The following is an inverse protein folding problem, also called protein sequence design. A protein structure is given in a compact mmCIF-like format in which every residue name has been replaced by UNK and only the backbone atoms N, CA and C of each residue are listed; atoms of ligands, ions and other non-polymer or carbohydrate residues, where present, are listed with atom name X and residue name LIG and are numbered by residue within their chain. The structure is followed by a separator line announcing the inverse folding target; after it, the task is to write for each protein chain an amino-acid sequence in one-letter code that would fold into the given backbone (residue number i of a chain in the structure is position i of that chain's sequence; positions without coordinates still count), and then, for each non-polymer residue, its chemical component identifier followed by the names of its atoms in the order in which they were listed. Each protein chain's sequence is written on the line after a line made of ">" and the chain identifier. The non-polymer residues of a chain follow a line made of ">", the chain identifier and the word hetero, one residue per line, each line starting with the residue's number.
data_IF_676433904745
#
_entry.id   IF_676433904745
#
_cell.length_a   1.000
_cell.length_b   1.000
_cell.length_c   1.000
_cell.angle_alpha   90.00
_cell.angle_beta   90.00
_cell.angle_gamma   90.00
#
_symmetry.space_group_name_H-M   'P 1'
#
loop_
_entity.id
_entity.type
_entity.pdbx_description
1 polymer ?
#
# COMPACT_ATOMS: atom_id res chain seq x y z
N UNK A 1 19.10 3.42 16.10
CA UNK A 1 18.01 3.93 15.96
C UNK A 1 18.25 5.11 15.21
N UNK A 2 17.64 4.54 13.68
CA UNK A 2 17.98 5.83 12.64
C UNK A 2 17.72 7.25 12.97
N UNK A 3 17.38 7.52 13.69
CA UNK A 3 17.30 9.27 14.62
C UNK A 3 18.38 9.94 14.91
N UNK A 4 19.90 8.75 15.57
CA UNK A 4 21.13 9.47 15.26
C UNK A 4 22.06 9.93 14.61
N UNK A 5 21.62 9.18 13.10
CA UNK A 5 22.29 9.77 12.22
C UNK A 5 22.38 11.00 11.12
N UNK A 6 21.16 11.63 11.94
CA UNK A 6 21.30 12.82 11.09
C UNK A 6 21.39 14.39 12.17
N UNK A 7 22.79 14.81 11.56
CA UNK A 7 23.55 15.74 12.11
C UNK A 7 23.14 17.23 11.38
N UNK A 8 22.18 17.87 12.13
CA UNK A 8 21.59 18.95 11.02
C UNK A 8 22.89 19.87 10.92
N UNK A 9 23.65 20.12 11.87
CA UNK A 9 25.25 21.13 11.78
C UNK A 9 26.13 20.23 10.75
N UNK A 10 26.16 19.37 10.55
CA UNK A 10 27.26 18.85 9.48
C UNK A 10 26.54 19.78 8.08
N UNK A 11 24.92 18.99 7.56
CA UNK A 11 24.32 19.88 6.52
C UNK A 11 24.38 21.07 6.64
N UNK A 12 24.57 22.08 7.13
CA UNK A 12 24.71 23.51 7.41
C UNK A 12 26.56 23.76 6.90
N UNK A 13 26.87 22.86 6.83
CA UNK A 13 28.58 23.36 6.21
C UNK A 13 28.65 23.29 4.76
N UNK A 14 29.15 24.37 3.94
CA UNK A 14 29.65 24.59 3.08
C UNK A 14 30.14 23.57 2.11
N UNK A 15 29.96 22.94 0.75
CA UNK A 15 30.60 21.92 0.79
C UNK A 15 31.75 22.34 -0.11
N UNK A 16 32.95 21.76 0.26
CA UNK A 16 34.21 22.69 -0.28
C UNK A 16 34.09 22.40 -1.90
N UNK A 17 34.79 22.98 -2.30
CA UNK A 17 34.92 23.35 -3.44
C UNK A 17 36.19 22.26 -4.30
N UNK A 18 36.20 22.01 -5.05
CA UNK A 18 36.89 20.73 -5.74
C UNK A 18 37.53 21.25 -7.07
N UNK A 19 38.69 20.99 -7.21
CA UNK A 19 39.05 21.73 -8.58
C UNK A 19 38.25 20.55 -9.70
N UNK A 20 38.63 21.14 -11.24
CA UNK A 20 37.98 19.41 -12.08
C UNK A 20 38.86 18.44 -12.00
N UNK A 21 40.39 19.07 -11.89
CA UNK A 21 41.31 17.78 -12.01
C UNK A 21 40.89 16.22 -10.47
N UNK A 22 40.93 17.12 -10.12
CA UNK A 22 40.69 16.19 -8.44
C UNK A 22 39.33 15.29 -8.48
N UNK A 23 38.18 16.47 -9.45
CA UNK A 23 36.62 15.54 -9.34
C UNK A 23 37.09 14.32 -10.21
N UNK A 24 37.98 14.11 -11.18
CA UNK A 24 38.42 13.16 -11.83
C UNK A 24 39.25 12.22 -11.74
N UNK A 25 39.75 12.13 -10.73
CA UNK A 25 40.50 11.46 -9.72
C UNK A 25 39.69 10.58 -8.90
N UNK A 26 38.71 11.20 -8.49
CA UNK A 26 37.83 10.64 -7.33
C UNK A 26 36.80 9.04 -8.06
N UNK A 27 36.55 8.33 -6.82
CA UNK A 27 35.90 7.50 -7.50
C UNK A 27 34.56 7.82 -7.84
N UNK A 28 33.67 6.97 -9.05
CA UNK A 28 32.28 7.37 -9.21
C UNK A 28 31.31 7.56 -8.83
N UNK A 29 31.18 7.17 -7.69
CA UNK A 29 30.24 7.31 -6.53
C UNK A 29 30.36 9.04 -5.44
N UNK A 30 31.73 8.98 -5.31
CA UNK A 30 31.98 10.41 -4.81
C UNK A 30 32.05 11.59 -5.77
N UNK A 31 32.30 11.34 -7.04
CA UNK A 31 31.60 12.47 -8.03
C UNK A 31 30.49 12.32 -8.26
N UNK A 32 30.04 11.91 -7.97
CA UNK A 32 28.23 11.75 -8.32
C UNK A 32 27.72 12.71 -7.19
N UNK A 33 27.97 12.40 -5.88
CA UNK A 33 27.87 12.67 -4.23
C UNK A 33 28.06 14.43 -4.57
N UNK A 34 29.32 14.71 -5.34
CA UNK A 34 29.70 16.15 -5.18
C UNK A 34 28.82 17.21 -6.40
N UNK A 35 28.70 16.37 -7.19
CA UNK A 35 28.21 17.35 -8.59
C UNK A 35 26.73 16.91 -8.65
N UNK A 36 26.00 16.49 -8.18
CA UNK A 36 24.44 16.66 -7.52
C UNK A 36 24.25 16.96 -6.36
N UNK A 37 24.67 17.17 -5.73
CA UNK A 37 24.74 17.81 -4.50
C UNK A 37 24.12 19.46 -4.30
N UNK A 38 23.94 19.95 -4.98
CA UNK A 38 23.18 21.44 -5.39
C UNK A 38 21.47 20.50 -6.33
N UNK A 39 21.25 19.88 -6.70
CA UNK A 39 20.02 19.20 -7.29
C UNK A 39 19.07 19.33 -6.03
N UNK A 40 19.27 19.14 -5.14
CA UNK A 40 18.27 19.61 -3.87
C UNK A 40 17.56 21.26 -3.90
N UNK A 41 18.70 22.21 -4.26
CA UNK A 41 18.98 23.35 -4.02
C UNK A 41 17.45 23.73 -5.06
N UNK A 42 17.68 23.46 -6.85
CA UNK A 42 17.15 23.17 -7.86
C UNK A 42 15.58 23.37 -8.02
N UNK A 43 15.42 23.37 -6.96
CA UNK A 43 13.47 23.10 -7.07
C UNK A 43 12.72 24.25 -7.52
N UNK A 44 12.68 24.15 -9.05
CA UNK A 44 11.52 25.79 -9.61
C UNK A 44 10.35 25.34 -9.15
N UNK A 45 9.99 26.11 -8.33
CA UNK A 45 8.16 26.22 -7.64
C UNK A 45 7.64 27.28 -8.51
N UNK A 46 6.33 26.65 -8.40
CA UNK A 46 5.59 28.41 -8.61
C UNK A 46 5.27 29.24 -7.92
N UNK A 47 5.27 30.39 -8.40
CA UNK A 47 4.99 31.62 -7.65
C UNK A 47 4.14 31.73 -6.42
N UNK A 48 3.06 30.81 -6.81
CA UNK A 48 2.15 30.22 -5.94
C UNK A 48 2.03 29.56 -4.83
N UNK A 49 3.58 29.24 -5.08
CA UNK A 49 4.30 28.28 -3.94
C UNK A 49 4.58 28.16 -2.81
N UNK A 50 4.05 28.18 -1.37
CA UNK A 50 3.35 27.02 -0.90
C UNK A 50 2.09 27.57 -1.24
N UNK A 51 0.61 27.48 -1.88
CA UNK A 51 -0.66 27.81 -1.91
C UNK A 51 -1.27 27.92 -0.37
N UNK A 52 -1.71 29.32 -0.32
CA UNK A 52 -2.41 29.22 0.68
C UNK A 52 -3.67 28.59 1.37
N UNK A 53 -4.43 28.49 0.00
CA UNK A 53 -5.40 27.32 -0.18
C UNK A 53 -5.37 26.28 0.31
N UNK A 54 -4.04 25.43 0.12
CA UNK A 54 -4.07 24.32 0.29
C UNK A 54 -3.75 24.22 1.95
N UNK A 55 -2.63 25.32 2.42
CA UNK A 55 -2.67 25.04 3.86
C UNK A 55 -3.60 25.17 4.65
N UNK A 56 -4.34 25.91 4.00
CA UNK A 56 -5.22 26.00 5.27
C UNK A 56 -6.86 24.67 4.81
N UNK A 57 -6.87 23.95 3.59
CA UNK A 57 -7.41 23.11 3.44
C UNK A 57 -7.01 22.10 4.42
N UNK A 58 -5.79 21.72 4.69
CA UNK A 58 -5.34 20.98 5.63
C UNK A 58 -5.12 21.30 6.83
N UNK A 59 -5.70 22.79 7.73
CA UNK A 59 -5.68 22.99 9.01
C UNK A 59 -7.38 23.06 9.50
N UNK A 60 -8.23 23.05 8.35
CA UNK A 60 -9.62 23.30 8.40
C UNK A 60 -10.23 22.33 7.40
N UNK A 61 -9.90 21.23 7.33
CA UNK A 61 -10.73 20.22 6.39
C UNK A 61 -12.12 20.14 6.83
N UNK A 62 -13.00 20.33 5.21
CA UNK A 62 -14.17 20.49 5.08
C UNK A 62 -14.65 18.77 5.88
N UNK A 63 -14.78 18.33 6.61
CA UNK A 63 -15.40 16.92 6.67
C UNK A 63 -16.60 16.78 7.32
N UNK A 64 -17.69 15.55 6.79
CA UNK A 64 -18.77 15.22 7.50
C UNK A 64 -18.79 15.40 8.97
N UNK A 65 -19.80 16.16 9.47
CA UNK A 65 -19.71 16.30 11.27
C UNK A 65 -20.94 15.05 11.47
N UNK A 66 -21.38 14.10 10.53
CA UNK A 66 -22.47 13.17 11.10
C UNK A 66 -22.24 12.52 12.17
N UNK A 67 -22.84 12.00 13.79
CA UNK A 67 -22.10 11.75 14.52
C UNK A 67 -23.19 10.17 13.87
N UNK A 68 -23.60 9.36 13.46
CA UNK A 68 -24.33 8.04 12.74
C UNK A 68 -23.17 7.29 13.19
N UNK A 69 -23.64 6.43 13.70
CA UNK A 69 -22.83 5.22 14.28
C UNK A 69 -23.10 4.53 12.74
N UNK A 70 -21.65 3.76 12.43
CA UNK A 70 -21.11 2.79 11.26
C UNK A 70 -22.36 1.56 11.67
N UNK A 71 -22.67 1.43 10.57
CA UNK A 71 -23.54 0.00 10.57
C UNK A 71 -23.31 -0.85 9.66
N UNK A 72 -23.41 -2.03 9.39
CA UNK A 72 -23.16 -3.07 8.29
C UNK A 72 -24.50 -4.02 8.57
N UNK A 73 -25.23 -4.00 7.47
CA UNK A 73 -26.28 -4.88 6.95
C UNK A 73 -26.26 -5.77 5.78
N UNK A 74 -27.15 -6.65 5.93
CA UNK A 74 -27.07 -7.73 4.46
C UNK A 74 -27.84 -6.71 3.22
N UNK A 75 -27.01 -6.58 2.17
CA UNK A 75 -27.44 -6.08 1.01
C UNK A 75 -28.48 -6.63 0.17
N UNK A 76 -29.63 -5.80 -0.45
CA UNK A 76 -31.01 -6.58 -0.90
C UNK A 76 -30.58 -6.82 -2.11
N UNK A 77 -30.31 -8.62 -2.47
CA UNK A 77 -29.92 -8.92 -3.70
C UNK A 77 -30.89 -8.77 -4.69
N UNK A 78 -32.23 -8.96 -4.25
CA UNK A 78 -33.00 -8.56 -5.59
C UNK A 78 -33.14 -7.39 -6.05
N UNK A 79 -33.42 -6.30 -5.50
CA UNK A 79 -33.09 -5.39 -5.71
C UNK A 79 -31.64 -4.63 -6.64
N UNK A 80 -30.22 -5.52 -6.26
CA UNK A 80 -29.27 -5.26 -6.61
C UNK A 80 -29.06 -5.98 -7.63
N UNK A 81 -29.66 -7.29 -8.39
CA UNK A 81 -29.95 -7.64 -9.29
C UNK A 81 -30.36 -6.71 -10.61
N UNK A 82 -31.59 -6.45 -10.72
CA UNK A 82 -32.39 -5.14 -11.11
C UNK A 82 -31.12 -4.45 -11.60
N UNK A 83 -30.79 -3.35 -10.28
CA UNK A 83 -29.91 -2.76 -10.57
C UNK A 83 -28.74 -2.76 -11.28
N UNK A 84 -27.82 -3.45 -10.93
CA UNK A 84 -26.66 -3.98 -11.77
C UNK A 84 -26.91 -4.54 -13.38
N UNK A 85 -28.21 -5.07 -13.62
CA UNK A 85 -28.61 -5.16 -14.47
C UNK A 85 -28.86 -4.11 -15.91
N UNK A 86 -29.40 -2.83 -14.51
CA UNK A 86 -29.96 -1.84 -16.22
C UNK A 86 -29.09 -0.89 -16.10
N UNK A 87 -28.09 -0.58 -14.80
CA UNK A 87 -26.91 0.46 -14.95
C UNK A 87 -25.67 0.16 -15.53
N UNK A 88 -25.48 -1.65 -15.35
CA UNK A 88 -23.78 -2.13 -15.65
C UNK A 88 -23.93 -2.79 -16.65
N UNK A 89 -25.48 -3.29 -17.41
CA UNK A 89 -25.14 -4.18 -18.55
C UNK A 89 -25.40 -5.58 -17.61
N UNK A 90 -25.49 -5.51 -17.05
CA UNK A 90 -24.95 -6.99 -16.41
C UNK A 90 -25.56 -8.79 -16.61
N UNK A 91 -25.06 -9.57 -17.48
CA UNK A 91 -26.09 -10.55 -17.38
C UNK A 91 -25.91 -11.27 -15.39
N UNK A 92 -27.41 -12.19 -14.92
CA UNK A 92 -27.58 -12.20 -13.80
C UNK A 92 -26.84 -13.30 -13.45
N UNK A 93 -25.88 -13.77 -14.23
CA UNK A 93 -24.63 -15.17 -13.33
C UNK A 93 -23.67 -14.14 -13.28
N UNK A 94 -23.32 -13.25 -14.21
CA UNK A 94 -21.98 -12.05 -13.38
C UNK A 94 -22.33 -11.46 -12.13
N UNK A 95 -23.09 -10.77 -11.86
CA UNK A 95 -24.12 -10.17 -10.90
C UNK A 95 -24.04 -11.21 -10.00
N UNK A 96 -24.33 -12.60 -9.73
CA UNK A 96 -24.79 -13.52 -8.86
C UNK A 96 -23.22 -13.93 -7.96
N UNK A 97 -22.70 -14.20 -9.47
CA UNK A 97 -20.52 -14.17 -9.20
C UNK A 97 -19.95 -13.45 -8.43
N UNK A 98 -20.49 -12.51 -8.26
CA UNK A 98 -19.95 -10.72 -7.93
C UNK A 98 -20.64 -10.88 -6.16
N UNK A 99 -22.15 -10.70 -6.45
CA UNK A 99 -22.73 -10.65 -5.02
C UNK A 99 -22.75 -11.70 -3.89
N UNK A 100 -22.77 -13.17 -4.65
CA UNK A 100 -22.56 -13.98 -3.77
C UNK A 100 -21.59 -14.35 -2.67
N UNK A 101 -20.92 -14.26 -3.00
CA UNK A 101 -18.87 -13.43 -2.45
C UNK A 101 -19.46 -12.92 -0.99
N UNK A 102 -19.93 -11.65 -1.48
CA UNK A 102 -20.11 -10.61 -0.38
C UNK A 102 -21.05 -10.99 0.75
N UNK A 103 -22.50 -11.78 -0.04
CA UNK A 103 -23.34 -12.18 1.27
C UNK A 103 -22.65 -13.42 2.13
N UNK A 104 -21.70 -14.04 1.82
CA UNK A 104 -21.20 -15.32 2.26
C UNK A 104 -20.21 -14.70 3.38
N UNK A 105 -19.68 -13.58 3.02
CA UNK A 105 -18.84 -12.87 4.22
C UNK A 105 -19.91 -11.95 5.12
N UNK A 106 -20.98 -11.36 4.52
CA UNK A 106 -21.42 -10.54 5.66
C UNK A 106 -22.17 -11.88 6.93
N UNK A 107 -22.60 -13.06 6.25
CA UNK A 107 -23.54 -13.66 7.16
C UNK A 107 -22.40 -15.02 7.66
N UNK A 108 -21.59 -14.41 7.30
CA UNK A 108 -20.06 -15.37 8.50
C UNK A 108 -19.82 -14.95 9.20
N UNK A 109 -20.76 -13.80 9.95
CA UNK A 109 -20.05 -12.59 10.88
C UNK A 109 -18.92 -11.57 10.63
N UNK A 110 -19.42 -10.43 10.79
CA UNK A 110 -18.62 -8.62 9.79
C UNK A 110 -17.43 -9.55 11.49
N UNK A 111 -16.25 -10.15 11.00
CA UNK A 111 -15.11 -10.27 11.79
C UNK A 111 -13.85 -9.27 11.07
N UNK A 112 -14.65 -7.99 12.30
CA UNK A 112 -14.14 -6.59 12.21
C UNK A 112 -12.53 -7.17 12.68
N UNK A 113 -11.76 -6.72 12.06
CA UNK A 113 -10.33 -6.47 11.41
C UNK A 113 -9.64 -5.47 12.91
N UNK A 114 -9.23 -5.90 14.03
CA UNK A 114 -9.07 -4.81 15.07
C UNK A 114 -7.64 -4.53 15.06
N UNK A 115 -7.23 -5.37 14.81
CA UNK A 115 -5.49 -5.09 14.54
C UNK A 115 -4.57 -5.47 13.24
N UNK A 116 -3.49 -4.68 12.31
CA UNK A 116 -2.68 -5.59 11.76
C UNK A 116 -2.30 -6.46 11.46
N UNK A 117 -2.12 -6.72 13.01
CA UNK A 117 -1.80 -7.79 13.64
C UNK A 117 -2.05 -9.03 13.77
N UNK A 118 -3.72 -9.06 13.50
CA UNK A 118 -4.03 -10.07 12.84
C UNK A 118 -4.13 -10.80 11.80
N UNK A 119 -3.38 -9.89 10.64
CA UNK A 119 -3.29 -10.26 9.43
C UNK A 119 -1.94 -11.20 9.44
N UNK A 120 -1.11 -10.78 10.32
CA UNK A 120 0.14 -11.77 10.34
C UNK A 120 0.28 -12.38 11.32
N UNK A 121 0.77 -14.10 11.43
CA UNK A 121 0.96 -14.97 12.52
C UNK A 121 2.64 -14.15 12.78
N UNK A 122 2.26 -13.83 14.42
CA UNK A 122 3.33 -13.44 15.05
C UNK A 122 4.38 -14.81 15.84
N UNK A 123 5.38 -14.13 15.67
CA UNK A 123 6.10 -15.15 16.42
C UNK A 123 5.90 -15.58 17.68
N UNK A 124 4.84 -14.85 18.57
CA UNK A 124 4.77 -14.70 20.10
C UNK A 124 3.28 -15.63 19.80
N UNK A 125 2.60 -16.20 18.60
CA UNK A 125 1.40 -16.75 19.04
C UNK A 125 1.68 -18.33 19.60
N UNK A 126 2.94 -18.75 19.60
CA UNK A 126 3.02 -20.19 19.91
C UNK A 126 2.48 -21.45 19.00
N UNK A 127 2.29 -21.03 17.79
CA UNK A 127 1.53 -21.40 16.71
C UNK A 127 2.40 -22.75 16.43
N UNK A 128 2.94 -23.61 16.96
CA UNK A 128 3.66 -24.86 16.24
C UNK A 128 3.32 -25.36 14.61
N UNK A 129 2.27 -24.91 14.28
CA UNK A 129 1.68 -25.78 13.21
C UNK A 129 0.45 -24.08 12.76
N UNK A 130 0.81 -23.69 11.52
CA UNK A 130 0.00 -22.40 11.25
C UNK A 130 -0.97 -23.59 10.49
N UNK A 131 -1.96 -23.64 10.85
CA UNK A 131 -3.42 -24.42 9.78
C UNK A 131 -3.24 -23.11 8.58
N UNK A 132 -2.37 -22.71 7.77
CA UNK A 132 -2.60 -21.83 6.53
C UNK A 132 -3.95 -21.37 5.99
N UNK A 133 -4.63 -20.77 6.53
CA UNK A 133 -6.19 -20.77 5.94
C UNK A 133 -6.13 -19.97 4.31
N UNK A 134 -5.35 -19.37 3.80
CA UNK A 134 -5.29 -18.57 2.91
C UNK A 134 -4.95 -19.34 1.39
N UNK A 135 -5.28 -19.06 0.71
CA UNK A 135 -4.59 -20.25 -0.86
C UNK A 135 -3.45 -19.37 -1.04
N UNK A 136 -3.67 -18.22 -0.77
CA UNK A 136 -2.19 -17.55 -1.26
C UNK A 136 -0.88 -18.08 -0.61
N UNK A 137 -0.89 -17.56 0.64
CA UNK A 137 -0.28 -18.39 1.59
C UNK A 137 0.41 -19.70 1.38
N UNK A 138 -0.93 -20.32 1.09
CA UNK A 138 -0.45 -22.10 1.23
C UNK A 138 0.45 -22.03 -0.31
N UNK A 139 0.28 -21.05 -1.45
CA UNK A 139 0.86 -21.65 -2.53
C UNK A 139 2.31 -21.20 -2.19
N UNK A 140 2.40 -20.00 -1.54
CA UNK A 140 3.55 -18.90 -1.30
C UNK A 140 4.62 -19.91 -0.51
N UNK A 141 4.03 -20.91 0.49
CA UNK A 141 4.31 -21.81 1.32
C UNK A 141 5.37 -23.26 1.30
N UNK A 142 4.02 -23.30 -0.32
CA UNK A 142 4.60 -24.93 -0.58
C UNK A 142 5.44 -24.48 -1.83
N UNK A 143 5.83 -23.52 -2.55
CA UNK A 143 6.52 -22.99 -3.32
C UNK A 143 8.08 -23.25 -2.62
N UNK A 144 8.24 -22.29 -1.73
CA UNK A 144 9.47 -22.28 -0.72
C UNK A 144 9.88 -23.55 -0.28
N UNK A 145 8.70 -24.67 0.40
CA UNK A 145 9.46 -25.86 1.02
C UNK A 145 9.27 -26.80 -0.85
N UNK A 146 9.20 -26.34 -1.85
CA UNK A 146 9.47 -27.54 -3.02
C UNK A 146 8.72 -28.37 -3.40
N UNK A 147 7.35 -27.74 -2.62
CA UNK A 147 6.33 -28.89 -3.14
C UNK A 147 5.64 -28.76 -4.25
N UNK A 148 6.55 -28.59 -5.15
CA UNK A 148 5.82 -28.76 -6.40
C UNK A 148 4.86 -29.98 -7.21
N UNK A 149 3.67 -29.94 -7.26
CA UNK A 149 2.89 -30.76 -8.09
C UNK A 149 3.35 -30.62 -9.69
N UNK A 150 3.61 -31.93 -10.02
CA UNK A 150 4.08 -31.23 -11.99
C UNK A 150 2.78 -30.89 -12.41
N UNK A 151 3.07 -30.00 -13.04
CA UNK A 151 2.14 -29.35 -14.15
C UNK A 151 1.65 -30.06 -15.05
N UNK A 152 0.25 -30.62 -14.96
CA UNK A 152 0.21 -32.18 -16.27
C UNK A 152 0.10 -31.08 -17.72
N UNK A 153 1.11 -31.33 -18.41
CA UNK A 153 0.88 -30.73 -19.89
C UNK A 153 0.12 -32.22 -20.12
N UNK A 154 -1.39 -31.69 -20.51
CA UNK A 154 -2.11 -32.79 -21.57
C UNK A 154 -1.17 -31.85 -22.95
N UNK A 155 -0.92 -33.05 -23.91
CA UNK A 155 -0.55 -33.22 -25.39
C UNK A 155 -1.90 -33.58 -25.77
N UNK A 156 -2.45 -32.90 -26.97
CA UNK A 156 -3.46 -33.45 -27.37
C UNK A 156 -2.93 -34.33 -28.64
#
# INVERSE_FOLDING_TARGET
>A
TWVNSFDITDDLKKPKKVSADELAALSPLERFKLTHQSIRRNWNVSAIFPNPHVIKAYQYPDTDKSTARFSWSVPDLANLRVFCGQEFGWPIDTVDSKLLPVVRAVSRGFQAQTRIDGYFTSYNDNIKYAKIRSKRLKAVVNDIKGLKKPRKHEHD
#
